data_IF_206325000225
#
_entry.id   IF_206325000225
#
_cell.length_a   1.000
_cell.length_b   1.000
_cell.length_c   1.000
_cell.angle_alpha   90.00
_cell.angle_beta   90.00
_cell.angle_gamma   90.00
#
_symmetry.space_group_name_H-M   'P 1'
#
loop_
_entity.id
_entity.type
_entity.pdbx_description
1 polymer ?
#
# COMPACT_ATOMS: atom_id res chain seq x y z
N UNK A 1 -3.21 -1.23 -10.51
CA UNK A 1 -4.56 -1.99 -10.06
C UNK A 1 -4.27 -3.20 -8.48
N UNK A 2 -4.83 -2.71 -7.28
CA UNK A 2 -4.53 -3.55 -6.08
C UNK A 2 -4.70 -4.87 -6.18
N UNK A 3 -4.72 -6.01 -6.25
CA UNK A 3 -5.34 -7.27 -6.28
C UNK A 3 -6.87 -7.18 -5.54
N UNK A 4 -7.65 -7.96 -5.81
CA UNK A 4 -9.29 -7.73 -5.34
C UNK A 4 -8.72 -8.65 -3.88
N UNK A 5 -7.92 -9.61 -3.74
CA UNK A 5 -7.44 -9.82 -2.19
C UNK A 5 -6.96 -8.38 -1.59
N UNK A 6 -6.11 -7.46 -2.12
CA UNK A 6 -5.78 -6.81 -1.13
C UNK A 6 -7.16 -5.58 -0.67
N UNK A 7 -8.33 -5.81 -1.41
CA UNK A 7 -9.49 -4.79 -1.11
C UNK A 7 -10.24 -5.69 -0.69
N UNK A 8 -10.50 -7.37 -0.30
CA UNK A 8 -10.79 -7.94 0.90
C UNK A 8 -10.24 -7.93 1.77
N UNK A 9 -9.37 -7.72 1.77
CA UNK A 9 -8.42 -7.68 2.93
C UNK A 9 -8.41 -6.67 3.79
N UNK A 10 -8.26 -5.56 3.14
CA UNK A 10 -8.75 -4.46 3.52
C UNK A 10 -10.23 -3.66 4.30
N UNK A 11 -10.85 -4.60 4.43
CA UNK A 11 -12.51 -4.12 4.77
C UNK A 11 -12.57 -4.89 6.18
N UNK A 12 -11.65 -5.42 6.68
CA UNK A 12 -11.76 -5.56 8.22
C UNK A 12 -11.67 -4.73 9.24
N UNK A 13 -12.31 -4.75 10.09
CA UNK A 13 -12.24 -3.55 11.60
C UNK A 13 -10.64 -3.31 12.14
N UNK A 14 -9.93 -2.93 11.22
CA UNK A 14 -8.66 -3.08 12.20
C UNK A 14 -8.35 -1.15 12.11
N UNK A 15 -9.21 -1.12 13.38
CA UNK A 15 -8.84 0.32 14.68
C UNK A 15 -7.67 -0.27 15.17
N UNK A 16 -6.52 0.62 14.86
CA UNK A 16 -5.68 0.46 15.37
C UNK A 16 -3.93 -0.33 14.77
N UNK A 17 -3.92 -0.30 13.73
CA UNK A 17 -2.47 -1.05 13.47
C UNK A 17 -2.01 -0.32 12.08
N UNK A 18 -0.71 0.26 12.34
CA UNK A 18 0.05 1.02 11.40
C UNK A 18 1.61 0.54 10.48
N UNK A 19 1.58 -0.44 11.10
CA UNK A 19 2.73 -1.74 10.10
C UNK A 19 2.14 -2.32 8.89
N UNK A 20 2.25 -2.26 7.94
CA UNK A 20 2.05 -3.20 6.90
C UNK A 20 1.72 -4.58 7.30
N UNK A 21 3.65 -4.90 7.88
CA UNK A 21 3.45 -6.24 8.47
C UNK A 21 2.57 -7.18 9.35
N UNK A 22 2.40 -6.04 10.35
CA UNK A 22 1.62 -6.94 11.20
C UNK A 22 0.09 -6.88 10.91
N UNK A 23 -0.38 -5.64 9.59
CA UNK A 23 -2.03 -5.06 9.16
C UNK A 23 -2.08 -6.92 8.75
N UNK A 24 -1.33 -7.24 7.76
CA UNK A 24 -1.36 -8.08 7.10
C UNK A 24 -1.57 -9.26 7.66
N UNK A 25 -0.33 -9.64 8.90
CA UNK A 25 -0.68 -10.96 10.00
C UNK A 25 -1.94 -11.13 10.61
N UNK A 26 -2.88 -9.95 11.17
CA UNK A 26 -3.65 -9.83 11.55
C UNK A 26 -5.03 -10.48 10.55
N UNK A 27 -5.28 -10.05 9.28
CA UNK A 27 -5.63 -10.35 8.51
C UNK A 27 -5.72 -11.79 8.35
N UNK A 28 -4.68 -12.74 7.81
CA UNK A 28 -4.31 -13.88 7.93
C UNK A 28 -4.67 -14.88 9.02
N UNK A 29 -4.52 -14.33 10.34
CA UNK A 29 -4.98 -14.73 11.15
C UNK A 29 -6.19 -14.88 11.38
N UNK A 30 -7.00 -13.98 11.14
CA UNK A 30 -8.70 -14.20 10.84
C UNK A 30 -9.07 -15.48 9.89
N UNK A 31 -8.55 -15.30 8.84
CA UNK A 31 -8.74 -16.44 7.67
C UNK A 31 -8.19 -17.79 8.63
N UNK A 32 -7.04 -17.83 9.24
CA UNK A 32 -6.76 -19.11 9.81
C UNK A 32 -7.63 -19.82 10.48
N UNK A 33 -8.49 -18.99 11.31
CA UNK A 33 -9.50 -18.92 12.29
C UNK A 33 -10.83 -19.91 11.53
N UNK A 34 -10.91 -19.10 10.16
CA UNK A 34 -12.24 -19.36 9.71
C UNK A 34 -12.21 -20.85 9.23
N UNK A 35 -11.03 -21.25 8.70
CA UNK A 35 -10.61 -22.21 7.73
C UNK A 35 -10.37 -23.31 9.12
N UNK A 36 -10.13 -23.13 10.01
CA UNK A 36 -10.09 -23.90 11.16
C UNK A 36 -11.88 -24.41 12.22
N UNK A 37 -13.03 -23.73 11.26
CA UNK A 37 -14.41 -23.91 11.88
C UNK A 37 -14.69 -25.03 11.91
N UNK A 38 -15.04 -26.00 12.68
CA UNK A 38 -16.19 -27.04 12.80
C UNK A 38 -16.82 -27.27 12.01
N UNK A 39 -17.94 -26.05 11.57
CA UNK A 39 -18.89 -26.32 10.89
C UNK A 39 -18.53 -25.88 9.05
N UNK A 40 -17.75 -24.67 9.43
CA UNK A 40 -17.53 -23.95 7.70
C UNK A 40 -16.57 -23.98 7.35
N UNK A 41 -15.45 -24.83 8.24
CA UNK A 41 -14.04 -24.86 7.93
C UNK A 41 -13.82 -26.03 6.50
N UNK A 42 -12.22 -26.38 6.75
CA UNK A 42 -12.11 -27.52 5.99
C UNK A 42 -12.09 -28.51 6.41
N UNK A 43 -12.72 -29.44 6.08
CA UNK A 43 -12.54 -30.69 6.59
C UNK A 43 -11.18 -31.57 6.86
N UNK A 44 -10.87 -32.10 8.08
CA UNK A 44 -9.62 -32.24 8.39
C UNK A 44 -9.69 -33.49 8.09
N UNK A 45 -8.33 -34.86 7.61
CA UNK A 45 -8.66 -36.20 7.59
C UNK A 45 -7.18 -36.56 8.62
N UNK A 46 -7.27 -37.89 9.20
CA UNK A 46 -6.53 -38.86 9.81
C UNK A 46 -5.04 -39.23 8.47
N UNK A 47 -3.82 -38.67 9.33
CA UNK A 47 -2.59 -39.70 8.31
C UNK A 47 -2.30 -40.04 8.83
N UNK A 48 -2.15 -41.54 8.50
CA UNK A 48 -1.33 -42.64 8.71
C UNK A 48 0.45 -42.72 8.38
N UNK A 49 1.32 -42.46 9.93
CA UNK A 49 2.50 -41.97 10.18
C UNK A 49 3.13 -43.50 10.93
N UNK A 50 3.83 -44.73 9.77
CA UNK A 50 3.84 -45.85 9.66
C UNK A 50 2.86 -46.67 10.55
N UNK A 51 2.49 -46.23 11.89
CA UNK A 51 2.08 -47.74 12.47
C UNK A 51 0.60 -46.35 13.08
N UNK A 52 1.10 -45.39 13.21
CA UNK A 52 0.28 -44.46 14.31
C UNK A 52 -0.59 -43.48 13.41
N UNK A 53 -1.77 -43.66 13.87
CA UNK A 53 -3.22 -42.44 13.26
C UNK A 53 -2.89 -41.36 14.09
N UNK A 54 -2.65 -40.09 13.12
CA UNK A 54 -2.29 -38.96 13.46
C UNK A 54 -3.46 -38.23 12.79
N UNK A 55 -4.27 -37.32 13.57
CA UNK A 55 -5.96 -36.43 13.25
C UNK A 55 -4.98 -35.30 12.50
N UNK A 56 -6.12 -34.41 12.28
CA UNK A 56 -6.39 -33.08 11.98
C UNK A 56 -5.10 -32.49 10.51
N UNK A 57 -5.17 -33.62 9.83
CA UNK A 57 -4.36 -32.92 8.40
C UNK A 57 -5.01 -32.78 7.32
N UNK A 58 -4.78 -31.60 6.91
CA UNK A 58 -5.54 -31.30 5.45
C UNK A 58 -5.33 -31.53 3.99
N UNK A 59 -5.19 -31.56 3.13
CA UNK A 59 -5.39 -31.56 1.61
C UNK A 59 -4.24 -30.04 1.16
N UNK A 60 -3.90 -29.75 0.44
CA UNK A 60 -3.56 -28.96 -0.36
C UNK A 60 -5.00 -28.42 -1.43
N UNK A 61 -5.29 -29.56 -2.04
CA UNK A 61 -6.31 -29.03 -2.77
C UNK A 61 -7.58 -28.38 -1.96
N UNK A 62 -7.93 -29.77 -0.80
CA UNK A 62 -8.81 -28.44 -0.18
C UNK A 62 -8.49 -27.02 0.42
N UNK A 63 -7.37 -26.71 0.90
CA UNK A 63 -7.05 -25.38 1.42
C UNK A 63 -7.08 -24.34 0.20
N UNK A 64 -6.48 -25.16 -1.58
CA UNK A 64 -7.00 -23.52 -2.39
C UNK A 64 -8.38 -23.55 -2.68
N UNK A 65 -9.33 -24.77 -2.48
CA UNK A 65 -10.93 -24.81 -2.93
C UNK A 65 -11.47 -24.13 -1.99
N UNK A 66 -10.85 -23.78 -0.67
CA UNK A 66 -11.76 -23.30 0.29
C UNK A 66 -11.51 -21.69 0.31
N UNK A 67 -10.21 -21.64 -0.24
CA UNK A 67 -9.94 -20.00 -0.39
C UNK A 67 -10.43 -19.58 -1.65
N UNK A 68 -10.33 -20.14 -2.68
CA UNK A 68 -11.46 -19.90 -3.87
C UNK A 68 -12.73 -20.00 -3.92
N UNK A 69 -13.40 -20.58 -2.61
CA UNK A 69 -14.73 -20.10 -2.60
C UNK A 69 -15.19 -19.31 -1.88
N UNK A 70 -14.73 -18.99 -1.03
CA UNK A 70 -14.08 -17.63 0.32
C UNK A 70 -14.24 -16.47 -0.16
N UNK A 71 -12.80 -16.22 -0.67
CA UNK A 71 -12.70 -15.07 -1.23
C UNK A 71 -12.97 -14.51 -2.28
N UNK A 72 -13.36 -15.55 -3.47
CA UNK A 72 -13.70 -15.27 -4.68
C UNK A 72 -12.86 -14.30 -5.62
N UNK A 73 -11.55 -15.46 -5.23
CA UNK A 73 -10.67 -14.62 -6.47
C UNK A 73 -10.56 -15.49 -7.20
N UNK A 74 -9.58 -15.06 -8.09
CA UNK A 74 -8.61 -16.19 -9.09
C UNK A 74 -7.95 -17.52 -8.77
N UNK A 75 -7.96 -18.13 -9.37
CA UNK A 75 -6.63 -19.72 -8.66
C UNK A 75 -5.57 -19.05 -8.70
N UNK A 76 -4.63 -18.27 -9.59
CA UNK A 76 -3.32 -17.92 -9.60
C UNK A 76 -3.26 -16.72 -7.93
N UNK A 77 -4.23 -15.88 -7.91
CA UNK A 77 -4.15 -15.42 -6.71
C UNK A 77 -4.24 -15.97 -5.38
N UNK A 78 -5.35 -17.15 -5.63
CA UNK A 78 -5.90 -18.11 -4.38
C UNK A 78 -4.20 -19.05 -4.06
N UNK A 79 -3.79 -19.64 -5.02
CA UNK A 79 -2.57 -20.16 -5.15
C UNK A 79 -1.27 -19.06 -3.84
N UNK A 80 -0.78 -18.03 -4.85
CA UNK A 80 -0.35 -17.47 -4.41
C UNK A 80 -0.24 -16.57 -2.81
N UNK A 81 -1.66 -16.84 -2.31
CA UNK A 81 -2.38 -16.54 -1.12
C UNK A 81 -2.08 -17.52 -0.04
N UNK A 82 -2.38 -18.87 -0.92
CA UNK A 82 -1.99 -20.12 0.12
C UNK A 82 -0.41 -19.94 0.19
N UNK A 83 0.49 -19.90 -1.03
CA UNK A 83 1.84 -20.16 -0.69
C UNK A 83 2.67 -19.38 0.64
N UNK A 84 1.77 -17.96 1.18
CA UNK A 84 2.26 -16.76 1.49
C UNK A 84 1.87 -17.73 3.20
N UNK A 85 0.41 -18.26 3.39
CA UNK A 85 0.17 -19.34 4.38
C UNK A 85 1.02 -19.97 5.02
N UNK A 86 1.62 -21.04 3.68
CA UNK A 86 2.98 -21.85 4.33
C UNK A 86 4.00 -21.05 4.65
N UNK A 87 4.19 -19.98 3.48
CA UNK A 87 6.06 -19.61 3.91
C UNK A 87 5.47 -18.79 5.17
N UNK A 88 4.66 -18.54 5.52
CA UNK A 88 4.48 -17.45 7.04
C UNK A 88 4.50 -18.40 8.24
N UNK A 89 4.56 -19.91 8.14
CA UNK A 89 4.46 -20.58 8.55
C UNK A 89 2.89 -20.84 9.63
N UNK A 90 1.86 -20.49 8.92
CA UNK A 90 0.38 -20.41 9.45
C UNK A 90 0.00 -21.82 8.99
N UNK A 91 0.59 -22.68 8.14
CA UNK A 91 0.15 -23.84 7.56
C UNK A 91 1.48 -24.31 7.37
N UNK A 92 2.04 -25.93 7.71
CA UNK A 92 2.98 -26.30 7.37
C UNK A 92 2.93 -27.89 6.66
N UNK A 93 4.09 -28.29 5.57
CA UNK A 93 3.58 -29.62 5.19
C UNK A 93 4.17 -30.41 5.26
N UNK A 94 3.00 -31.32 5.60
CA UNK A 94 3.97 -32.76 6.12
C UNK A 94 4.79 -33.57 5.37
N UNK A 95 4.88 -33.80 4.10
CA UNK A 95 6.24 -34.05 3.29
C UNK A 95 6.88 -33.37 2.79
N UNK A 96 7.67 -33.25 2.58
CA UNK A 96 8.71 -32.38 2.35
C UNK A 96 9.18 -30.92 2.98
N UNK A 97 9.19 -31.06 3.98
CA UNK A 97 9.18 -30.13 5.44
C UNK A 97 9.74 -28.89 5.18
N UNK A 98 10.85 -28.92 3.99
CA UNK A 98 11.44 -27.50 3.67
C UNK A 98 10.89 -26.72 2.53
N UNK A 99 10.13 -27.90 1.97
CA UNK A 99 8.97 -26.84 0.63
C UNK A 99 8.13 -26.58 1.25
N UNK A 100 8.24 -25.09 1.42
CA UNK A 100 7.41 -23.90 2.02
C UNK A 100 6.67 -23.68 0.82
N UNK A 101 5.90 -24.47 -0.18
CA UNK A 101 4.62 -24.33 -0.94
C UNK A 101 3.78 -24.45 -0.88
N UNK A 102 2.62 -24.12 -1.23
CA UNK A 102 1.32 -24.69 -1.62
C UNK A 102 0.93 -25.60 -2.49
N UNK A 103 1.12 -27.26 -2.60
CA UNK A 103 0.69 -27.91 -3.70
C UNK A 103 -0.50 -27.89 -4.18
N UNK A 104 -1.11 -27.81 -5.09
CA UNK A 104 -1.80 -28.23 -5.98
C UNK A 104 -2.68 -29.60 -6.00
N UNK A 105 -2.27 -30.78 -4.65
CA UNK A 105 -2.32 -32.13 -5.25
C UNK A 105 -3.18 -32.63 -4.15
N UNK A 106 -3.00 -34.14 -3.39
CA UNK A 106 -3.40 -34.53 -2.44
C UNK A 106 -2.27 -34.26 -1.11
N UNK A 107 -1.29 -33.68 -1.46
CA UNK A 107 -0.08 -32.98 -0.52
C UNK A 107 -0.56 -32.99 1.22
N UNK A 108 -0.24 -32.94 1.96
CA UNK A 108 -1.11 -33.28 3.34
C UNK A 108 -0.08 -31.64 3.73
N UNK A 109 -0.83 -31.16 5.15
CA UNK A 109 -0.44 -29.82 5.70
C UNK A 109 -1.03 -30.47 6.92
N UNK A 110 -0.89 -29.05 8.00
CA UNK A 110 -1.36 -29.31 8.95
C UNK A 110 -1.08 -27.78 9.74
N UNK A 111 -2.13 -26.92 10.51
CA UNK A 111 -2.53 -25.66 10.78
C UNK A 111 -1.41 -25.70 12.27
N UNK A 112 -0.69 -24.68 12.02
CA UNK A 112 0.31 -23.99 12.98
C UNK A 112 -1.11 -23.66 14.00
N UNK A 113 -0.20 -23.70 15.14
CA UNK A 113 -0.90 -23.31 16.46
C UNK A 113 -0.78 -21.83 16.91
N UNK A 114 -1.34 -20.97 17.38
CA UNK A 114 -1.51 -19.43 17.10
C UNK A 114 0.01 -18.86 18.47
N UNK A 115 0.15 -19.68 19.29
CA UNK A 115 1.57 -19.79 19.65
C UNK A 115 3.01 -19.50 18.75
N UNK A 116 3.04 -20.53 17.28
CA UNK A 116 3.53 -20.44 16.93
C UNK A 116 3.94 -19.16 15.58
N UNK A 117 2.79 -18.73 15.76
CA UNK A 117 2.07 -17.35 14.79
C UNK A 117 3.03 -16.44 14.32
N UNK A 118 3.47 -15.75 13.36
CA UNK A 118 4.40 -14.52 13.16
C UNK A 118 4.03 -13.60 13.77
N UNK A 119 3.03 -12.72 13.89
CA UNK A 119 2.13 -11.81 14.38
C UNK A 119 2.79 -11.06 16.08
N UNK A 120 3.55 -12.47 16.36
CA UNK A 120 3.55 -12.06 18.07
C UNK A 120 4.99 -10.78 17.67
N UNK A 121 4.33 -9.92 18.80
CA UNK A 121 5.44 -8.49 19.17
C UNK A 121 6.79 -8.90 19.13
N UNK A 122 7.26 -10.24 18.88
CA UNK A 122 8.54 -10.06 19.64
C UNK A 122 9.27 -11.50 18.70
N UNK A 123 10.49 -11.45 17.78
CA UNK A 123 10.94 -11.65 17.18
C UNK A 123 11.47 -12.99 17.81
N UNK A 124 11.72 -14.37 17.18
CA UNK A 124 12.31 -15.68 18.08
C UNK A 124 13.65 -15.02 18.67
N UNK A 125 13.23 -15.85 20.04
CA UNK A 125 14.51 -15.64 20.91
C UNK A 125 15.87 -16.81 20.00
N UNK A 126 17.11 -15.93 20.64
CA UNK A 126 17.91 -16.94 20.38
C UNK A 126 18.47 -17.98 21.55
N UNK A 127 17.62 -17.61 22.78
CA UNK A 127 17.86 -18.43 23.99
C UNK A 127 16.74 -19.63 23.18
N UNK A 128 15.72 -18.81 22.90
CA UNK A 128 14.18 -20.51 22.64
C UNK A 128 15.36 -21.82 21.09
N UNK A 129 15.79 -20.76 20.33
CA UNK A 129 16.10 -21.30 19.23
C UNK A 129 17.65 -22.83 19.73
N UNK A 130 18.61 -21.94 20.97
CA UNK A 130 19.45 -22.85 21.49
C UNK A 130 17.98 -24.18 22.25
N UNK A 131 17.75 -23.58 22.76
CA UNK A 131 17.16 -24.85 23.87
C UNK A 131 16.06 -26.24 22.62
N UNK A 132 15.70 -25.20 21.68
CA UNK A 132 15.29 -26.34 20.53
C UNK A 132 16.69 -27.07 20.03
N UNK A 133 18.10 -26.74 19.69
CA UNK A 133 18.99 -27.55 18.83
C UNK A 133 18.94 -28.38 19.66
N UNK A 134 19.73 -27.93 21.00
CA UNK A 134 20.15 -28.63 22.78
C UNK A 134 18.72 -30.20 22.92
N UNK A 135 17.65 -29.69 22.23
CA UNK A 135 16.71 -30.77 22.67
C UNK A 135 16.70 -31.66 21.44
N UNK A 136 17.02 -31.26 20.15
CA UNK A 136 17.11 -31.96 19.25
C UNK A 136 18.14 -32.71 19.11
N UNK A 137 19.72 -32.58 19.63
CA UNK A 137 20.54 -32.82 19.57
C UNK A 137 20.73 -34.37 21.07
N UNK A 138 19.56 -33.55 22.15
CA UNK A 138 19.78 -34.99 22.96
C UNK A 138 19.13 -35.86 22.90
N UNK A 139 17.80 -35.67 21.61
CA UNK A 139 16.93 -36.99 21.23
C UNK A 139 17.74 -38.13 20.72
N UNK A 140 18.91 -37.33 19.78
CA UNK A 140 19.54 -38.53 18.87
C UNK A 140 20.94 -37.58 18.61
N UNK A 141 22.10 -37.82 19.01
CA UNK A 141 23.25 -37.04 18.57
C UNK A 141 23.60 -37.65 17.22
N UNK A 142 23.75 -36.35 16.55
CA UNK A 142 24.39 -36.56 15.28
C UNK A 142 23.10 -35.92 14.01
N UNK A 143 22.27 -35.94 14.90
CA UNK A 143 20.91 -35.59 13.89
C UNK A 143 20.64 -34.23 14.06
N UNK A 144 21.58 -33.30 14.02
CA UNK A 144 21.30 -31.73 13.39
C UNK A 144 22.06 -31.38 12.33
N UNK A 145 21.55 -30.74 11.33
CA UNK A 145 22.02 -30.72 10.06
C UNK A 145 23.35 -29.37 10.15
N UNK A 146 23.88 -29.39 8.86
CA UNK A 146 25.16 -28.85 9.07
C UNK A 146 25.09 -27.60 9.53
N UNK A 147 23.93 -26.38 8.93
CA UNK A 147 24.15 -25.27 9.83
C UNK A 147 23.74 -24.95 10.83
N UNK A 148 22.60 -25.94 11.24
CA UNK A 148 21.91 -25.92 12.61
C UNK A 148 23.12 -26.23 13.46
N UNK A 149 24.14 -26.97 13.15
CA UNK A 149 25.63 -27.45 14.05
C UNK A 149 26.20 -26.11 14.21
N UNK A 150 26.31 -25.26 12.89
CA UNK A 150 26.81 -23.58 12.72
C UNK A 150 26.03 -22.79 13.91
N UNK A 151 24.95 -22.82 14.04
CA UNK A 151 23.96 -22.09 14.99
C UNK A 151 24.20 -22.48 16.30
N UNK A 152 24.04 -23.66 16.35
CA UNK A 152 24.31 -24.77 18.05
C UNK A 152 25.50 -23.84 18.94
N UNK A 153 26.43 -24.43 17.90
CA UNK A 153 28.31 -24.10 17.95
C UNK A 153 27.95 -22.34 18.44
N UNK A 154 27.79 -21.27 17.33
CA UNK A 154 27.94 -19.47 17.51
C UNK A 154 26.80 -19.52 18.44
N UNK A 155 25.83 -19.62 18.56
CA UNK A 155 24.65 -19.85 20.07
C UNK A 155 25.57 -20.01 21.71
N UNK A 156 25.75 -21.31 21.51
CA UNK A 156 26.47 -21.80 22.77
C UNK A 156 27.83 -20.56 23.16
N UNK A 157 28.36 -19.88 22.13
CA UNK A 157 29.30 -18.81 22.15
C UNK A 157 28.73 -17.37 22.10
N UNK A 158 27.60 -17.25 21.76
CA UNK A 158 27.02 -15.89 21.72
C UNK A 158 26.51 -15.94 23.53
N UNK A 159 25.79 -16.91 23.89
CA UNK A 159 24.85 -16.74 25.09
C UNK A 159 25.03 -18.09 26.08
N UNK A 160 26.63 -18.10 26.14
CA UNK A 160 27.44 -19.39 26.81
C UNK A 160 26.81 -19.23 28.65
N UNK A 161 27.05 -17.35 28.92
CA UNK A 161 26.34 -17.09 30.12
C UNK A 161 25.11 -17.66 30.82
N UNK A 162 24.16 -17.93 29.54
CA UNK A 162 22.69 -18.59 29.87
C UNK A 162 22.81 -20.45 29.76
N UNK A 163 24.28 -21.19 29.35
CA UNK A 163 24.19 -22.30 28.97
C UNK A 163 23.22 -23.18 29.79
N UNK A 164 23.91 -23.39 30.69
CA UNK A 164 23.16 -24.33 32.07
C UNK A 164 21.59 -24.01 32.13
N UNK A 165 21.24 -22.66 31.59
CA UNK A 165 19.68 -23.01 31.31
C UNK A 165 19.28 -23.90 30.70
N UNK A 166 19.70 -22.91 28.93
CA UNK A 166 19.51 -23.82 28.17
C UNK A 166 19.15 -25.36 27.67
N UNK A 167 20.15 -25.85 28.60
CA UNK A 167 20.34 -27.58 29.27
C UNK A 167 19.43 -28.49 29.90
N UNK A 168 19.15 -27.04 30.82
CA UNK A 168 17.96 -27.51 32.00
C UNK A 168 16.42 -27.74 31.42
N UNK A 169 16.25 -26.48 30.63
CA UNK A 169 15.23 -26.34 29.63
C UNK A 169 14.94 -27.37 28.46
N UNK A 170 16.37 -28.02 27.55
CA UNK A 170 15.79 -28.72 26.72
C UNK A 170 15.81 -30.03 27.13
N UNK A 171 16.45 -30.66 28.28
CA UNK A 171 16.20 -31.65 29.17
C UNK A 171 14.63 -31.83 29.86
N UNK A 172 14.38 -31.13 30.11
CA UNK A 172 12.96 -30.99 31.02
C UNK A 172 11.44 -30.95 29.81
N UNK A 173 11.54 -30.51 28.90
CA UNK A 173 11.34 -30.51 27.74
C UNK A 173 11.10 -31.85 27.22
N UNK A 174 12.35 -32.44 27.32
CA UNK A 174 12.44 -34.02 26.29
C UNK A 174 12.21 -34.93 27.32
N UNK A 175 11.71 -34.63 28.83
CA UNK A 175 11.37 -36.01 29.39
C UNK A 175 9.70 -35.39 29.30
N UNK A 176 9.31 -34.30 29.76
CA UNK A 176 7.79 -33.88 29.39
C UNK A 176 7.50 -34.56 27.83
N UNK A 177 8.33 -34.58 26.71
CA UNK A 177 7.63 -34.87 25.98
C UNK A 177 7.66 -36.39 25.64
N UNK A 178 8.38 -37.10 26.49
CA UNK A 178 8.27 -38.51 26.90
C UNK A 178 6.82 -39.02 27.30
N UNK A 179 6.71 -38.86 28.13
CA UNK A 179 4.87 -38.50 28.93
C UNK A 179 3.75 -38.93 27.82
N UNK A 180 4.01 -38.11 26.82
CA UNK A 180 3.15 -37.61 25.81
C UNK A 180 2.34 -39.11 24.99
N UNK A 181 1.75 -39.17 24.12
CA UNK A 181 1.34 -40.52 23.54
C UNK A 181 2.26 -40.07 22.04
N UNK A 182 2.65 -40.95 21.28
CA UNK A 182 3.33 -41.20 20.19
C UNK A 182 2.99 -40.22 19.13
N UNK A 183 1.76 -39.94 18.90
CA UNK A 183 1.02 -39.56 17.90
C UNK A 183 1.09 -38.11 18.27
N UNK A 184 0.86 -37.34 19.18
CA UNK A 184 1.05 -36.02 19.54
C UNK A 184 2.50 -35.68 19.64
N UNK A 185 3.30 -36.42 20.67
CA UNK A 185 4.91 -35.98 20.30
C UNK A 185 5.19 -35.85 18.75
N UNK A 186 4.95 -37.01 18.14
CA UNK A 186 4.87 -36.35 16.60
C UNK A 186 4.27 -35.01 16.18
N UNK A 187 3.09 -34.67 15.86
CA UNK A 187 2.69 -33.68 15.66
C UNK A 187 3.32 -32.22 16.32
N UNK A 188 3.62 -32.48 18.14
CA UNK A 188 4.26 -31.42 18.14
C UNK A 188 5.79 -31.02 18.00
N UNK A 189 6.35 -31.77 17.70
CA UNK A 189 7.69 -32.09 16.72
C UNK A 189 8.02 -31.38 15.48
N UNK A 190 6.85 -31.88 14.99
CA UNK A 190 6.61 -30.98 13.74
C UNK A 190 6.55 -29.42 13.45
N UNK A 191 5.31 -29.32 14.28
CA UNK A 191 4.90 -27.84 14.71
C UNK A 191 6.37 -27.12 15.06
N UNK A 192 7.03 -27.80 15.93
CA UNK A 192 7.97 -26.63 16.37
C UNK A 192 9.11 -26.79 15.55
N UNK A 193 9.69 -27.70 14.73
CA UNK A 193 10.18 -28.01 13.21
C UNK A 193 9.82 -26.50 12.73
N UNK A 194 8.52 -26.60 12.25
CA UNK A 194 7.79 -25.81 10.83
C UNK A 194 8.16 -24.34 11.61
N UNK A 195 8.07 -24.10 12.70
CA UNK A 195 8.71 -23.05 13.36
C UNK A 195 9.63 -22.21 13.30
N UNK A 196 10.39 -23.28 13.35
CA UNK A 196 11.70 -22.71 13.16
C UNK A 196 12.46 -22.40 11.86
N UNK A 197 11.83 -23.76 10.88
CA UNK A 197 12.14 -23.30 9.46
C UNK A 197 11.54 -21.95 8.64
N UNK A 198 11.22 -20.96 9.59
CA UNK A 198 10.10 -19.93 9.03
C UNK A 198 11.02 -19.09 9.63
N UNK A 199 11.73 -19.30 10.86
CA UNK A 199 12.14 -18.07 12.01
C UNK A 199 13.68 -17.94 11.45
N UNK A 200 14.04 -19.38 11.57
CA UNK A 200 15.56 -19.55 11.36
C UNK A 200 15.80 -20.40 10.01
N UNK A 201 15.80 -19.53 9.15
CA UNK A 201 15.59 -20.48 7.53
C UNK A 201 16.67 -20.67 7.11
N UNK A 202 17.32 -22.22 6.39
CA UNK A 202 18.47 -22.45 5.99
C UNK A 202 18.81 -21.31 5.31
N UNK A 203 20.26 -21.83 4.71
CA UNK A 203 21.04 -20.65 4.04
C UNK A 203 20.46 -21.10 2.46
N UNK A 204 20.23 -19.83 1.90
CA UNK A 204 19.90 -20.00 0.49
C UNK A 204 18.44 -19.99 -0.13
N UNK A 205 17.56 -20.22 1.44
CA UNK A 205 16.42 -19.80 1.27
C UNK A 205 15.41 -18.70 1.72
N UNK A 206 14.46 -18.44 0.77
CA UNK A 206 13.65 -16.94 1.43
C UNK A 206 13.30 -16.84 2.50
N UNK A 207 14.28 -15.97 3.45
CA UNK A 207 13.54 -15.28 4.74
C UNK A 207 12.25 -14.55 4.84
N UNK A 208 10.88 -14.89 4.72
CA UNK A 208 10.12 -14.38 4.56
C UNK A 208 9.88 -13.21 5.34
N UNK A 209 10.60 -13.29 6.38
CA UNK A 209 10.83 -12.38 7.87
C UNK A 209 11.30 -10.98 7.66
N UNK A 210 12.65 -11.22 6.47
CA UNK A 210 12.91 -10.10 6.49
C UNK A 210 12.18 -8.86 5.60
N UNK A 211 11.93 -7.74 6.65
CA UNK A 211 11.27 -6.56 6.60
C UNK A 211 12.15 -4.95 6.29
N UNK A 212 13.56 -5.78 5.70
CA UNK A 212 13.82 -4.54 4.89
C UNK A 212 14.81 -3.68 6.51
N UNK A 213 14.90 -2.44 6.58
CA UNK A 213 15.97 -1.69 7.43
C UNK A 213 14.21 -1.05 8.42
N UNK A 214 15.06 -1.77 9.94
CA UNK A 214 14.25 -0.69 11.10
C UNK A 214 13.91 1.01 10.42
N UNK A 215 12.27 1.24 10.50
CA UNK A 215 12.22 2.73 10.66
C UNK A 215 12.80 3.15 11.45
N UNK A 216 13.18 4.26 11.50
CA UNK A 216 13.61 5.65 12.16
C UNK A 216 12.77 6.73 13.02
N UNK A 217 11.42 6.08 12.80
CA UNK A 217 10.45 6.51 13.71
C UNK A 217 9.21 5.69 13.50
N UNK A 218 8.51 5.12 14.79
CA UNK A 218 7.94 4.27 15.00
C UNK A 218 6.21 5.03 14.27
N UNK A 219 5.98 3.84 13.39
CA UNK A 219 4.81 3.86 12.72
C UNK A 219 3.32 3.77 13.11
N UNK A 220 3.42 3.90 14.83
CA UNK A 220 2.07 4.10 15.31
C UNK A 220 2.01 5.50 15.37
N UNK A 221 2.77 6.90 15.13
CA UNK A 221 1.77 7.82 15.17
C UNK A 221 1.01 8.34 13.60
N UNK A 222 -0.30 8.48 13.94
CA UNK A 222 -1.32 8.63 13.71
C UNK A 222 -1.37 9.92 12.66
N UNK A 223 -1.42 9.86 10.80
CA UNK A 223 -2.15 11.16 10.36
C UNK A 223 -2.99 10.91 9.72
N UNK A 224 -3.98 12.21 9.72
CA UNK A 224 -5.40 12.14 8.90
C UNK A 224 -5.67 12.66 7.77
N UNK A 225 -6.41 11.87 7.11
CA UNK A 225 -6.73 11.74 5.59
C UNK A 225 -7.60 13.16 4.99
N UNK A 226 -7.35 14.00 3.66
CA UNK A 226 -8.25 14.65 2.76
C UNK A 226 -8.51 14.49 1.57
N UNK A 227 -9.68 13.78 1.58
CA UNK A 227 -9.86 12.76 0.34
C UNK A 227 -10.28 13.33 -0.47
N UNK A 228 -11.63 14.56 -0.53
CA UNK A 228 -12.10 14.95 -1.27
C UNK A 228 -11.69 16.04 -2.88
N UNK A 229 -10.01 16.74 -2.22
CA UNK A 229 -10.02 17.40 -3.35
C UNK A 229 -8.82 16.23 -4.39
N UNK A 230 -8.81 15.38 -3.94
CA UNK A 230 -7.77 14.15 -4.48
C UNK A 230 -8.96 13.61 -6.05
N UNK A 231 -10.35 13.54 -5.51
CA UNK A 231 -11.23 12.83 -6.42
C UNK A 231 -11.57 13.58 -7.97
N UNK A 232 -11.68 14.39 -7.34
CA UNK A 232 -11.49 16.02 -8.54
C UNK A 232 -10.73 16.56 -9.41
N UNK A 233 -9.19 16.00 -8.85
CA UNK A 233 -7.96 16.60 -9.77
C UNK A 233 -7.71 15.35 -10.45
N UNK A 234 -8.23 13.96 -9.63
CA UNK A 234 -7.87 12.82 -10.28
C UNK A 234 -8.65 12.38 -11.84
N UNK A 235 -10.30 12.80 -11.71
CA UNK A 235 -11.20 12.78 -12.78
C UNK A 235 -10.91 14.19 -13.93
N UNK A 236 -9.87 15.32 -13.19
CA UNK A 236 -9.57 15.93 -14.31
C UNK A 236 -8.30 15.63 -15.18
N UNK A 237 -7.35 15.09 -14.82
CA UNK A 237 -6.44 14.24 -15.62
C UNK A 237 -6.68 12.63 -15.91
N UNK A 238 -7.46 12.15 -15.87
CA UNK A 238 -7.59 10.73 -15.99
C UNK A 238 -7.41 11.01 -17.71
N UNK A 239 -7.96 11.85 -18.69
CA UNK A 239 -7.72 11.64 -19.90
C UNK A 239 -6.36 11.79 -20.68
N UNK A 240 -5.23 12.30 -19.46
CA UNK A 240 -3.52 12.72 -19.59
C UNK A 240 -3.46 11.29 -18.68
N UNK A 241 -3.78 10.36 -18.88
CA UNK A 241 -2.60 9.00 -18.26
C UNK A 241 -2.85 8.47 -19.01
N UNK A 242 -1.40 7.85 -19.61
CA UNK A 242 -1.35 6.80 -20.67
C UNK A 242 -1.35 5.43 -20.16
N UNK A 243 -2.12 5.27 -18.72
CA UNK A 243 -2.09 3.88 -18.21
C UNK A 243 -3.43 3.45 -18.20
N UNK A 244 -4.55 4.67 -17.93
CA UNK A 244 -6.04 4.53 -18.04
C UNK A 244 -6.46 4.46 -19.65
N UNK A 245 -5.91 5.62 -19.66
CA UNK A 245 -7.07 6.30 -21.17
C UNK A 245 -6.01 6.08 -22.10
N UNK A 246 -4.71 5.55 -22.30
CA UNK A 246 -3.61 5.38 -23.26
C UNK A 246 -3.39 6.63 -23.44
N UNK A 247 -2.46 7.02 -24.66
CA UNK A 247 -1.86 8.16 -25.40
C UNK A 247 -1.42 7.69 -27.34
N UNK A 248 -1.59 8.62 -27.91
CA UNK A 248 -1.77 8.98 -29.27
C UNK A 248 0.22 9.34 -29.63
N UNK A 249 0.74 9.00 -30.49
CA UNK A 249 0.02 7.80 -31.42
C UNK A 249 0.23 6.46 -30.99
N UNK A 250 1.06 6.03 -30.07
CA UNK A 250 0.82 4.90 -29.06
C UNK A 250 1.63 5.00 -27.79
N UNK A 251 1.87 3.87 -27.06
CA UNK A 251 2.63 3.92 -25.81
C UNK A 251 4.39 3.35 -26.68
N UNK A 252 4.99 4.07 -26.32
CA UNK A 252 6.22 3.67 -26.53
C UNK A 252 6.51 2.10 -25.66
N UNK A 253 6.46 1.96 -25.22
CA UNK A 253 6.75 0.87 -23.97
C UNK A 253 5.99 -0.43 -24.34
N UNK A 254 4.87 -0.43 -25.43
CA UNK A 254 4.28 -1.42 -25.83
C UNK A 254 4.42 -1.44 -27.58
N UNK A 255 5.05 -0.43 -27.79
CA UNK A 255 4.88 -0.54 -29.30
C UNK A 255 6.32 -0.11 -29.86
N UNK A 256 7.35 0.01 -28.49
CA UNK A 256 8.44 0.56 -29.36
C UNK A 256 8.93 1.62 -30.21
N UNK A 257 8.09 2.32 -30.39
CA UNK A 257 7.46 3.62 -31.02
C UNK A 257 7.87 4.87 -30.13
N UNK A 258 9.13 5.78 -30.30
CA UNK A 258 9.20 6.59 -29.52
C UNK A 258 8.74 8.03 -29.65
N UNK A 259 7.83 8.05 -31.27
CA UNK A 259 6.97 9.40 -31.78
C UNK A 259 5.98 10.22 -30.11
N UNK A 260 5.48 9.30 -29.67
CA UNK A 260 5.07 9.76 -28.39
C UNK A 260 5.43 10.71 -27.84
N UNK A 261 6.93 10.06 -27.63
CA UNK A 261 8.07 11.24 -26.66
C UNK A 261 8.58 12.55 -27.75
N UNK A 262 8.84 12.09 -28.91
CA UNK A 262 9.68 13.15 -29.49
C UNK A 262 8.43 14.78 -29.89
N UNK A 263 7.00 14.17 -29.95
CA UNK A 263 5.82 14.83 -29.83
C UNK A 263 5.72 15.92 -28.90
N UNK A 264 6.01 14.85 -27.77
CA UNK A 264 6.30 16.32 -26.44
C UNK A 264 6.95 16.47 -25.78
N UNK A 265 8.64 16.13 -26.27
CA UNK A 265 9.57 17.30 -26.22
C UNK A 265 9.69 18.15 -25.76
N UNK A 266 10.41 18.57 -24.85
CA UNK A 266 10.55 20.30 -23.51
C UNK A 266 10.31 21.12 -24.32
N UNK A 267 11.12 21.32 -25.42
CA UNK A 267 11.16 22.36 -26.18
C UNK A 267 10.46 22.09 -27.71
N UNK A 268 10.13 20.72 -28.55
CA UNK A 268 9.29 20.76 -29.26
C UNK A 268 8.75 21.81 -30.11
N UNK A 269 8.51 22.28 -31.54
CA UNK A 269 8.37 23.84 -31.75
C UNK A 269 7.11 23.53 -31.49
N UNK A 270 5.74 22.83 -32.08
CA UNK A 270 4.61 22.96 -32.09
C UNK A 270 4.06 21.68 -31.04
N UNK A 271 3.58 22.09 -29.66
CA UNK A 271 2.80 21.36 -29.04
C UNK A 271 2.13 20.68 -29.27
N UNK A 272 1.43 19.39 -28.75
CA UNK A 272 0.22 18.47 -28.87
C UNK A 272 -1.06 19.10 -28.56
N UNK A 273 -2.24 19.03 -28.77
CA UNK A 273 -3.02 19.30 -28.35
C UNK A 273 -3.46 19.06 -27.06
N UNK A 274 -3.61 17.90 -26.76
CA UNK A 274 -3.64 17.13 -25.27
C UNK A 274 -2.78 18.41 -24.44
N UNK A 275 -0.98 18.70 -24.66
CA UNK A 275 -0.84 19.28 -24.16
C UNK A 275 -0.82 20.98 -23.44
N UNK A 276 -1.40 21.48 -24.69
CA UNK A 276 -1.83 23.10 -24.76
C UNK A 276 -3.30 23.24 -24.07
N UNK A 277 -3.87 21.89 -24.13
CA UNK A 277 -5.69 21.69 -23.49
C UNK A 277 -5.00 21.65 -21.99
N UNK A 278 -4.13 20.97 -21.42
CA UNK A 278 -3.93 20.37 -20.22
C UNK A 278 -3.41 21.95 -19.12
N UNK A 279 -2.73 22.69 -20.24
CA UNK A 279 -2.35 24.14 -19.60
C UNK A 279 -3.73 25.20 -18.79
N UNK A 280 -4.83 24.67 -19.51
CA UNK A 280 -6.09 25.38 -18.61
C UNK A 280 -6.67 24.87 -17.48
N UNK A 281 -6.07 23.70 -17.33
CA UNK A 281 -6.32 22.90 -16.19
C UNK A 281 -6.06 23.62 -15.31
N UNK A 282 -4.65 24.26 -15.29
CA UNK A 282 -4.62 25.26 -13.69
C UNK A 282 -3.34 26.02 -13.95
N UNK A 283 -2.81 27.00 -13.46
CA UNK A 283 -1.86 27.72 -13.48
C UNK A 283 -0.28 26.93 -13.67
N UNK A 284 -0.66 26.24 -12.44
CA UNK A 284 0.59 25.62 -12.31
C UNK A 284 1.15 24.77 -13.87
N UNK A 285 -0.44 24.07 -14.05
CA UNK A 285 0.82 23.38 -14.93
C UNK A 285 0.95 24.06 -16.33
N UNK A 286 0.39 25.50 -16.87
CA UNK A 286 0.94 26.66 -17.99
C UNK A 286 2.35 26.59 -17.23
N UNK A 287 2.88 27.08 -16.06
CA UNK A 287 3.87 27.37 -15.38
C UNK A 287 5.05 26.86 -15.51
N UNK A 288 4.45 25.35 -15.11
CA UNK A 288 5.68 24.37 -15.50
C UNK A 288 6.34 24.38 -17.01
N UNK A 289 5.45 23.65 -17.74
CA UNK A 289 6.01 23.55 -19.41
C UNK A 289 6.30 25.15 -19.56
N UNK A 290 7.58 24.59 -20.02
CA UNK A 290 8.47 25.62 -20.77
C UNK A 290 7.57 26.59 -22.31
N UNK A 291 7.34 25.56 -23.20
CA UNK A 291 6.57 25.79 -24.23
C UNK A 291 5.10 26.67 -23.31
N UNK A 292 4.48 26.41 -22.26
CA UNK A 292 3.64 27.12 -21.73
C UNK A 292 3.89 28.51 -22.06
N UNK A 293 5.23 28.93 -20.82
CA UNK A 293 5.77 29.84 -20.24
C UNK A 293 5.97 30.66 -21.16
N UNK A 294 6.55 30.19 -22.65
CA UNK A 294 6.44 31.12 -23.51
C UNK A 294 5.75 31.64 -24.36
N UNK A 295 4.75 31.12 -24.81
CA UNK A 295 3.53 31.25 -25.45
C UNK A 295 2.83 32.66 -24.33
N UNK A 296 2.67 31.92 -22.71
CA UNK A 296 2.17 32.95 -21.60
C UNK A 296 3.12 34.58 -21.51
N UNK A 297 4.45 34.27 -21.71
CA UNK A 297 5.47 35.62 -22.52
C UNK A 297 5.08 36.64 -23.04
N UNK A 298 4.52 35.87 -24.49
CA UNK A 298 4.37 36.77 -25.58
C UNK A 298 3.04 37.15 -25.44
N UNK A 299 1.61 36.76 -24.37
CA UNK A 299 0.64 37.16 -24.06
C UNK A 299 1.01 38.29 -23.44
N UNK A 300 1.78 38.05 -22.51
CA UNK A 300 2.14 39.45 -21.21
C UNK A 300 2.64 40.24 -21.91
N UNK A 301 3.75 40.13 -22.78
CA UNK A 301 4.47 41.72 -23.63
C UNK A 301 3.05 42.28 -24.74
N UNK A 302 2.30 41.53 -24.88
CA UNK A 302 1.17 42.27 -26.05
C UNK A 302 0.74 43.40 -24.83
N UNK A 303 0.35 43.08 -22.95
CA UNK A 303 0.14 43.60 -22.42
C UNK A 303 0.92 44.54 -21.45
N UNK A 304 1.97 44.66 -22.19
CA UNK A 304 3.46 45.31 -20.84
C UNK A 304 2.79 45.04 -19.87
N UNK A 305 3.19 43.49 -19.23
CA UNK A 305 2.83 42.93 -18.09
C UNK A 305 4.20 41.63 -17.96
N UNK A 306 5.53 41.90 -18.92
CA UNK A 306 6.10 40.84 -19.46
C UNK A 306 7.00 40.57 -17.83
N UNK A 307 7.33 41.63 -17.61
CA UNK A 307 8.42 41.76 -16.47
C UNK A 307 7.84 40.59 -15.63
N UNK A 308 6.97 40.33 -14.62
CA UNK A 308 6.04 39.66 -13.64
C UNK A 308 6.31 38.35 -14.34
N UNK A 309 6.49 37.78 -15.14
CA UNK A 309 6.54 36.24 -16.11
C UNK A 309 8.48 36.54 -15.63
N UNK A 310 9.43 37.44 -15.88
CA UNK A 310 10.33 37.36 -15.66
C UNK A 310 11.16 36.68 -14.73
N UNK A 311 10.85 38.06 -13.49
CA UNK A 311 10.73 38.12 -11.99
C UNK A 311 10.40 37.23 -11.52
N UNK A 312 9.60 36.04 -11.51
CA UNK A 312 9.30 34.74 -11.39
C UNK A 312 10.36 33.72 -11.49
N UNK A 313 10.70 34.25 -13.09
CA UNK A 313 11.53 33.28 -12.91
C UNK A 313 13.00 32.88 -13.04
N UNK A 314 13.18 34.67 -12.37
CA UNK A 314 14.58 35.08 -12.14
C UNK A 314 14.58 34.26 -10.63
N UNK A 315 13.39 34.24 -9.69
CA UNK A 315 13.42 33.71 -8.46
C UNK A 315 13.76 32.25 -8.25
N UNK A 316 13.13 31.65 -9.37
CA UNK A 316 13.40 30.10 -9.62
C UNK A 316 14.45 29.54 -10.07
N UNK A 317 15.41 30.47 -11.17
CA UNK A 317 17.04 30.60 -10.96
C UNK A 317 17.71 30.67 -9.99
N UNK A 318 16.87 31.72 -8.93
CA UNK A 318 17.76 31.91 -7.29
C UNK A 318 17.84 30.71 -6.52
N UNK A 319 16.44 30.14 -6.66
CA UNK A 319 16.21 28.91 -5.40
C UNK A 319 16.84 27.74 -5.97
N UNK A 320 16.66 27.66 -6.92
CA UNK A 320 17.25 25.96 -7.68
C UNK A 320 18.42 26.39 -8.54
N UNK A 321 19.27 27.30 -8.22
CA UNK A 321 20.19 27.43 -8.88
C UNK A 321 21.20 27.32 -8.31
N UNK A 322 23.03 27.58 -8.61
CA UNK A 322 23.98 27.82 -8.43
C UNK A 322 24.02 28.44 -6.70
N UNK A 323 24.33 28.23 -5.34
CA UNK A 323 24.40 28.27 -4.22
C UNK A 323 25.21 29.42 -4.01
N UNK A 324 26.06 29.00 -4.56
CA UNK A 324 27.39 30.28 -4.70
C UNK A 324 27.09 31.97 -5.23
N UNK A 325 26.29 31.53 -5.83
CA UNK A 325 25.63 33.10 -6.66
C UNK A 325 24.49 33.99 -5.94
N UNK A 326 24.42 33.17 -4.97
CA UNK A 326 22.47 33.43 -4.46
C UNK A 326 23.02 34.94 -3.57
N UNK A 327 23.42 35.25 -3.13
CA UNK A 327 24.09 36.80 -2.78
C UNK A 327 23.87 37.42 -3.87
N UNK A 328 24.45 37.68 -5.16
CA UNK A 328 24.74 38.25 -5.96
C UNK A 328 23.69 38.33 -6.42
N UNK A 329 22.98 36.76 -7.22
CA UNK A 329 21.83 36.94 -8.05
C UNK A 329 20.40 37.70 -7.51
N UNK A 330 20.38 37.28 -5.81
CA UNK A 330 19.48 38.62 -5.34
C UNK A 330 19.46 39.68 -5.13
N UNK A 331 20.83 40.17 -4.91
CA UNK A 331 20.76 41.40 -5.35
C UNK A 331 20.80 42.20 -6.84
N UNK A 332 20.66 41.33 -7.77
CA UNK A 332 20.68 41.37 -8.81
C UNK A 332 19.39 41.70 -9.12
N UNK A 333 18.10 40.46 -8.54
CA UNK A 333 17.37 40.60 -9.06
C UNK A 333 16.30 41.74 -8.67
N UNK A 334 17.05 41.98 -7.56
CA UNK A 334 16.10 43.57 -6.67
C UNK A 334 16.29 44.64 -7.02
N UNK A 335 17.78 45.16 -7.81
CA UNK A 335 17.81 46.28 -9.03
C UNK A 335 17.44 45.96 -10.19
N UNK A 336 17.01 45.05 -10.61
CA UNK A 336 16.98 44.74 -12.21
C UNK A 336 15.01 45.06 -11.92
N UNK A 337 14.34 44.41 -10.54
CA UNK A 337 12.45 44.04 -10.87
C UNK A 337 12.20 45.07 -9.91
N UNK A 338 12.50 45.04 -8.71
CA UNK A 338 12.30 45.54 -7.12
C UNK A 338 12.81 47.11 -6.88
N UNK A 339 13.95 47.68 -7.32
CA UNK A 339 14.30 49.09 -6.60
C UNK A 339 13.12 50.23 -7.17
N UNK A 340 14.11 51.43 -6.62
CA UNK A 340 13.00 52.74 -7.32
C UNK A 340 13.47 52.71 -8.54
N UNK A 341 12.92 53.04 -9.60
CA UNK A 341 13.41 53.25 -10.94
C UNK A 341 14.09 52.45 -11.59
N UNK A 342 13.66 51.07 -11.42
CA UNK A 342 14.28 49.24 -11.78
C UNK A 342 13.95 49.67 -13.17
N UNK A 343 14.89 48.89 -13.97
CA UNK A 343 14.78 48.99 -15.48
C UNK A 343 13.38 47.63 -16.10
N UNK A 344 12.91 47.07 -14.98
CA UNK A 344 11.64 46.23 -15.30
C UNK A 344 11.11 45.67 -13.91
N UNK A 345 10.76 47.36 -13.74
CA UNK A 345 9.97 47.78 -12.74
C UNK A 345 8.81 46.82 -12.43
N UNK A 346 8.82 46.33 -10.94
CA UNK A 346 7.15 45.25 -11.01
C UNK A 346 6.73 45.86 -9.64
N UNK A 347 5.59 45.50 -9.69
CA UNK A 347 4.39 46.13 -8.76
C UNK A 347 3.95 45.41 -7.62
N UNK A 348 4.67 45.60 -6.11
CA UNK A 348 4.23 44.56 -5.51
C UNK A 348 3.77 45.30 -4.20
N UNK A 349 3.21 44.74 -3.04
CA UNK A 349 2.57 45.33 -1.87
C UNK A 349 3.17 45.72 -1.10
N UNK A 350 3.33 46.69 -0.05
CA UNK A 350 4.38 47.63 0.68
C UNK A 350 5.03 46.56 1.96
N UNK A 351 3.88 45.76 2.22
CA UNK A 351 4.24 44.70 3.61
C UNK A 351 5.19 43.56 3.03
N UNK A 352 4.89 42.89 1.52
CA UNK A 352 6.02 42.33 0.70
C UNK A 352 7.45 42.90 0.69
N UNK A 353 7.27 43.78 -0.06
CA UNK A 353 8.18 44.81 -0.03
C UNK A 353 9.29 44.75 0.95
N UNK A 354 8.68 45.15 2.24
CA UNK A 354 9.02 45.15 3.66
C UNK A 354 9.62 44.06 4.21
N UNK A 355 9.09 42.70 3.92
CA UNK A 355 9.71 41.59 4.29
C UNK A 355 10.98 41.19 3.46
N UNK A 356 10.94 41.04 1.59
CA UNK A 356 11.96 41.51 0.82
C UNK A 356 12.83 42.23 1.04
N UNK A 357 13.05 43.60 1.84
CA UNK A 357 14.02 44.39 1.81
C UNK A 357 15.11 44.00 3.23
N UNK A 358 13.79 43.43 4.32
CA UNK A 358 14.51 43.30 5.42
C UNK A 358 15.19 41.63 4.64
N UNK A 359 14.04 40.73 4.30
CA UNK A 359 15.52 39.90 3.97
C UNK A 359 16.74 40.07 3.28
N UNK A 360 17.11 40.91 2.44
CA UNK A 360 17.90 41.42 1.60
C UNK A 360 19.06 41.62 2.17
N UNK A 361 18.88 42.04 3.55
CA UNK A 361 20.02 42.07 4.66
C UNK A 361 20.64 40.91 4.70
N UNK A 362 20.41 39.77 4.91
CA UNK A 362 21.47 38.63 4.77
C UNK A 362 20.53 37.61 3.43
N UNK A 363 21.42 38.05 2.40
CA UNK A 363 20.17 37.20 1.44
C UNK A 363 20.80 35.39 1.40
N UNK A 364 19.65 34.99 1.40
CA UNK A 364 19.07 33.05 1.24
C UNK A 364 18.66 33.21 0.05
N UNK A 365 18.53 31.72 -0.32
CA UNK A 365 18.18 30.79 -2.12
C UNK A 365 16.39 31.36 -1.73
N UNK A 366 15.68 31.96 -0.16
CA UNK A 366 14.43 31.80 -0.48
C UNK A 366 14.00 33.43 -0.32
N UNK A 367 14.95 34.35 -0.13
CA UNK A 367 14.85 35.75 0.70
C UNK A 367 13.81 36.39 -0.80
N UNK A 368 13.47 35.88 -1.80
CA UNK A 368 12.32 36.53 -2.87
C UNK A 368 10.74 35.59 -2.73
N UNK A 369 10.52 34.48 -1.66
CA UNK A 369 9.79 34.06 -1.82
C UNK A 369 8.64 34.31 -1.56
N UNK A 370 8.03 35.49 -0.58
CA UNK A 370 7.18 36.50 -0.45
C UNK A 370 6.77 37.14 -1.81
N UNK A 371 7.40 38.00 -2.53
CA UNK A 371 7.54 38.55 -3.45
C UNK A 371 7.34 37.96 -4.76
N UNK A 372 7.86 36.25 -4.91
CA UNK A 372 7.79 35.73 -5.75
C UNK A 372 6.07 34.84 -6.25
N UNK A 373 5.82 34.62 -4.81
CA UNK A 373 4.44 34.43 -4.11
C UNK A 373 3.11 35.18 -4.43
N UNK A 374 2.92 36.49 -4.10
CA UNK A 374 2.81 38.13 -4.44
C UNK A 374 2.01 37.99 -6.12
N UNK A 375 3.39 37.68 -7.14
CA UNK A 375 3.53 37.61 -8.26
C UNK A 375 3.05 36.52 -9.38
N UNK A 376 3.16 35.66 -8.57
CA UNK A 376 1.98 34.17 -8.73
C UNK A 376 0.76 34.41 -8.80
N UNK A 377 0.54 34.51 -7.97
CA UNK A 377 -0.84 35.00 -7.32
C UNK A 377 -1.43 35.63 -8.27
N UNK A 378 -1.16 37.20 -8.35
CA UNK A 378 -1.30 38.15 -9.29
C UNK A 378 -1.53 37.81 -10.86
N UNK A 379 -0.38 37.05 -11.31
CA UNK A 379 -0.70 36.48 -12.68
C UNK A 379 -1.77 34.98 -12.69
N UNK A 380 -1.68 34.47 -11.65
CA UNK A 380 -2.71 33.44 -11.53
C UNK A 380 -4.31 34.25 -11.50
N UNK A 381 -4.55 34.93 -10.42
CA UNK A 381 -5.86 35.82 -10.66
C UNK A 381 -6.20 36.66 -11.79
N UNK A 382 -5.75 37.18 -12.16
CA UNK A 382 -5.84 38.48 -13.43
C UNK A 382 -5.47 37.93 -15.05
N UNK A 383 -3.85 37.56 -14.68
CA UNK A 383 -3.49 37.41 -16.46
C UNK A 383 -4.26 35.94 -16.91
N UNK A 384 -3.80 35.23 -15.88
CA UNK A 384 -3.92 33.66 -16.35
C UNK A 384 -5.42 33.83 -16.94
N UNK A 385 -6.49 34.02 -16.45
CA UNK A 385 -8.03 34.09 -16.90
C UNK A 385 -8.09 34.74 -18.38
N UNK A 386 -7.31 35.96 -18.34
CA UNK A 386 -7.07 36.80 -20.05
C UNK A 386 -6.41 35.77 -20.78
N UNK A 387 -5.52 35.21 -20.19
CA UNK A 387 -4.18 34.32 -21.54
C UNK A 387 -5.21 33.55 -22.04
N UNK A 388 -6.12 32.55 -21.54
CA UNK A 388 -6.91 31.31 -22.08
C UNK A 388 -8.35 31.79 -22.67
N UNK A 389 -8.45 33.11 -22.95
CA UNK A 389 -9.69 34.27 -23.68
C UNK A 389 -8.72 34.42 -24.78
N UNK A 390 -7.73 34.58 -24.41
CA UNK A 390 -6.84 35.57 -25.64
C UNK A 390 -6.68 35.03 -26.81
N UNK A 391 -6.71 35.96 -28.25
CA UNK A 391 -6.15 35.32 -29.52
C UNK A 391 -4.75 33.82 -29.12
N UNK A 392 -4.03 34.49 -28.47
CA UNK A 392 -2.59 34.04 -28.50
C UNK A 392 -2.85 32.87 -27.79
N UNK A 393 -3.50 32.05 -26.97
CA UNK A 393 -4.38 30.55 -26.51
C UNK A 393 -4.95 29.67 -27.64
N UNK A 394 -5.88 30.39 -27.92
CA UNK A 394 -6.50 30.16 -28.51
C UNK A 394 -6.23 29.73 -30.60
N UNK A 395 -4.89 30.19 -31.32
CA UNK A 395 -3.78 29.95 -31.94
C UNK A 395 -3.30 29.13 -31.51
N UNK A 396 -2.53 29.11 -30.49
CA UNK A 396 -2.23 27.82 -29.81
C UNK A 396 -2.56 26.67 -30.00
N UNK A 397 -3.55 26.71 -29.53
CA UNK A 397 -4.06 25.48 -29.83
C UNK A 397 -4.98 24.55 -30.84
N UNK A 398 -5.13 25.95 -31.40
CA UNK A 398 -5.63 25.63 -33.26
C UNK A 398 -4.76 25.14 -33.90
N UNK A 399 -3.34 25.42 -33.72
CA UNK A 399 -2.27 24.53 -34.60
C UNK A 399 -1.57 23.59 -33.73
N UNK A 400 -2.02 23.28 -32.69
CA UNK A 400 -1.76 22.05 -32.01
C UNK A 400 -1.35 21.02 -32.53
N UNK A 401 -0.81 20.36 -32.95
CA UNK A 401 -0.32 18.69 -32.77
C UNK A 401 -1.80 18.04 -32.62
N UNK A 402 -2.56 17.16 -33.61
CA UNK A 402 -3.46 16.12 -33.35
C UNK A 402 -2.58 14.63 -33.86
N UNK A 403 -2.00 14.27 -32.96
CA UNK A 403 -1.49 12.61 -33.43
C UNK A 403 -2.41 11.94 -33.88
N UNK A 404 -2.19 11.18 -35.03
CA UNK A 404 -2.86 9.88 -35.42
C UNK A 404 -2.73 8.91 -34.82
N UNK A 405 -3.83 8.27 -34.45
CA UNK A 405 -3.73 6.83 -34.24
C UNK A 405 -2.64 6.04 -35.28
N UNK A 406 -1.72 5.38 -35.13
CA UNK A 406 -1.00 4.77 -36.06
C UNK A 406 -0.78 3.40 -35.93
N UNK A 407 -1.29 2.71 -35.35
CA UNK A 407 -1.80 1.16 -34.87
C UNK A 407 -3.39 0.76 -34.58
N UNK A 408 -4.21 -0.07 -35.68
CA UNK A 408 -5.25 -0.70 -35.80
C UNK A 408 -4.85 -1.40 -33.64
N UNK A 409 -5.87 -1.09 -32.87
CA UNK A 409 -5.58 -1.87 -31.73
C UNK A 409 -5.69 -3.36 -31.93
N UNK A 410 -4.59 -3.85 -31.67
CA UNK A 410 -4.91 -5.31 -31.72
C UNK A 410 -5.57 -5.62 -30.22
N UNK A 411 -6.75 -6.51 -30.60
CA UNK A 411 -7.68 -6.59 -28.95
C UNK A 411 -6.94 -7.60 -28.10
N UNK A 412 -5.77 -7.48 -28.10
CA UNK A 412 -5.34 -8.25 -27.04
C UNK A 412 -4.16 -7.32 -26.32
N UNK A 413 -4.25 -6.11 -25.60
CA UNK A 413 -4.08 -5.52 -24.38
C UNK A 413 -4.26 -6.62 -23.26
N UNK A 414 -3.80 -6.82 -22.94
CA UNK A 414 -4.23 -7.60 -21.60
C UNK A 414 -4.76 -6.47 -20.48
N UNK A 415 -4.45 -5.41 -20.71
CA UNK A 415 -4.90 -4.35 -19.35
C UNK A 415 -6.21 -3.81 -20.19
N UNK A 416 -6.60 -3.92 -21.90
CA UNK A 416 -7.46 -3.26 -22.06
C UNK A 416 -9.10 -4.09 -21.79
N UNK A 417 -10.12 -3.31 -21.09
CA UNK A 417 -11.09 -2.97 -20.30
C UNK A 417 -11.46 -4.52 -20.43
N UNK A 418 -11.48 -5.58 -19.74
CA UNK A 418 -12.71 -6.50 -19.23
C UNK A 418 -13.75 -5.25 -18.63
N UNK A 419 -15.27 -5.34 -18.91
CA UNK A 419 -16.12 -4.59 -18.40
C UNK A 419 -15.80 -5.02 -16.58
N UNK A 420 -14.58 -4.42 -16.34
CA UNK A 420 -14.62 -4.35 -14.55
C UNK A 420 -16.18 -3.81 -14.32
N UNK A 421 -17.21 -4.72 -13.53
CA UNK A 421 -18.09 -4.61 -12.91
C UNK A 421 -17.97 -3.69 -11.76
N UNK A 422 -17.91 -2.60 -11.69
CA UNK A 422 -18.13 -2.02 -10.83
C UNK A 422 -18.26 -2.54 -9.71
N UNK A 423 -17.07 -3.04 -8.35
CA UNK A 423 -18.00 -3.44 -7.41
C UNK A 423 -18.83 -2.22 -6.55
N UNK A 424 -19.64 -2.45 -6.16
CA UNK A 424 -20.87 -1.68 -5.43
C UNK A 424 -19.46 -0.90 -4.67
N UNK A 425 -19.83 0.69 -4.35
CA UNK A 425 -19.11 1.26 -3.07
C UNK A 425 -18.90 0.41 -1.87
N UNK A 426 -17.82 0.17 -1.12
CA UNK A 426 -17.67 -0.72 0.31
C UNK A 426 -19.12 0.11 1.26
N UNK A 427 -19.95 1.68 0.91
CA UNK A 427 -20.44 2.24 1.61
C UNK A 427 -21.93 1.75 1.06
N UNK A 428 -22.11 1.27 -0.10
CA UNK A 428 -23.11 0.86 -0.23
C UNK A 428 -23.56 -0.98 0.12
N UNK A 429 -22.30 -1.50 0.25
CA UNK A 429 -22.23 -2.91 0.60
C UNK A 429 -22.31 -3.23 2.16
N UNK A 430 -21.69 -1.51 2.96
CA UNK A 430 -22.34 -1.96 4.78
C UNK A 430 -23.16 -1.60 4.65
N UNK A 431 -24.04 -0.50 4.09
CA UNK A 431 -25.40 -0.36 3.94
C UNK A 431 -26.31 -1.83 3.55
N UNK A 432 -26.00 -2.19 2.55
CA UNK A 432 -26.67 -3.20 1.86
C UNK A 432 -26.66 -4.83 3.38
N UNK A 433 -25.55 -4.74 3.81
CA UNK A 433 -25.16 -5.73 4.78
C UNK A 433 -25.92 -5.34 6.35
N UNK A 434 -26.15 -4.05 6.96
CA UNK A 434 -26.71 -3.34 7.85
C UNK A 434 -28.20 -3.82 7.69
N UNK A 435 -28.67 -3.18 6.23
CA UNK A 435 -29.97 -3.56 5.96
C UNK A 435 -30.46 -4.70 5.71
N UNK A 436 -29.74 -5.58 5.77
CA UNK A 436 -29.93 -7.24 5.48
C UNK A 436 -29.96 -7.48 7.13
N UNK A 437 -28.92 -7.47 7.96
CA UNK A 437 -28.74 -8.00 9.32
C UNK A 437 -29.83 -7.35 9.66
N UNK A 438 -30.53 -6.10 10.12
CA UNK A 438 -31.72 -5.14 9.97
C UNK A 438 -32.98 -6.32 9.79
N UNK A 439 -32.93 -6.75 8.57
CA UNK A 439 -34.47 -7.44 7.78
C UNK A 439 -33.79 -8.87 8.48
N UNK A 440 -32.71 -9.68 8.64
CA UNK A 440 -32.75 -11.04 9.46
C UNK A 440 -32.85 -11.02 10.97
N UNK A 441 -32.78 -9.94 11.94
CA UNK A 441 -32.95 -9.58 13.08
C UNK A 441 -34.53 -8.90 13.17
N UNK A 442 -35.07 -8.80 12.26
CA UNK A 442 -36.87 -8.14 11.94
C UNK A 442 -37.63 -10.03 11.69
N UNK A 443 -36.99 -10.52 11.08
CA UNK A 443 -36.65 -12.12 10.83
C UNK A 443 -37.31 -13.05 11.96
N UNK A 444 -36.43 -12.77 12.77
CA UNK A 444 -36.10 -13.60 14.35
C UNK A 444 -37.21 -13.14 15.49
N UNK A 445 -37.66 -12.16 15.15
CA UNK A 445 -39.13 -11.72 15.63
C UNK A 445 -40.24 -12.17 15.99
N UNK A 446 -40.33 -13.45 16.29
CA UNK A 446 -41.90 -14.00 16.51
C UNK A 446 -42.93 -13.13 16.83
N UNK A 447 -43.66 -12.72 16.11
CA UNK A 447 -44.62 -12.20 16.27
C UNK A 447 -45.68 -12.40 17.09
N UNK A 448 -46.06 -13.75 17.03
CA UNK A 448 -46.78 -14.83 17.70
C UNK A 448 -46.43 -14.37 19.37
N UNK A 449 -45.52 -14.56 19.75
CA UNK A 449 -44.84 -14.41 20.83
C UNK A 449 -45.54 -12.67 21.77
N UNK A 450 -45.09 -11.99 20.83
CA UNK A 450 -45.57 -10.51 21.42
C UNK A 450 -47.36 -9.91 21.46
N UNK A 451 -47.54 -10.68 20.59
CA UNK A 451 -49.50 -10.46 20.69
C UNK A 451 -49.49 -11.48 22.02
N UNK A 452 -49.14 -12.22 22.37
CA UNK A 452 -49.62 -13.29 23.63
C UNK A 452 -49.50 -12.59 25.18
N UNK A 453 -48.51 -11.43 25.03
CA UNK A 453 -48.08 -10.68 26.10
C UNK A 453 -48.81 -9.44 26.19
N UNK A 454 -49.50 -9.39 25.30
CA UNK A 454 -50.37 -8.03 24.97
C UNK A 454 -51.73 -8.04 25.76
N UNK A 455 -52.37 -9.24 25.56
CA UNK A 455 -53.65 -10.16 26.05
C UNK A 455 -53.70 -10.30 27.17
N UNK A 456 -52.54 -10.42 27.81
CA UNK A 456 -52.59 -10.53 29.46
C UNK A 456 -52.62 -9.55 29.89
N UNK A 457 -51.76 -8.19 29.54
CA UNK A 457 -52.19 -7.13 30.66
C UNK A 457 -53.44 -5.87 30.11
N UNK A 458 -53.97 -6.29 29.22
CA UNK A 458 -55.89 -6.07 29.12
C UNK A 458 -56.67 -6.52 30.32
N UNK A 459 -56.66 -7.31 31.47
CA UNK A 459 -57.29 -7.80 32.39
C UNK A 459 -56.68 -7.68 33.66
N UNK A 460 -57.13 -6.38 34.06
CA UNK A 460 -56.87 -5.64 35.54
C UNK A 460 -58.38 -6.09 36.13
N UNK A 461 -58.43 -6.07 37.49
CA UNK A 461 -59.56 -6.26 38.31
C UNK A 461 -60.52 -5.01 38.39
N UNK A 462 -61.80 -5.31 38.54
CA UNK A 462 -62.91 -4.29 38.54
C UNK A 462 -62.48 -4.45 40.82
N UNK A 463 -62.76 -3.04 40.50
CA UNK A 463 -62.88 -2.73 41.85
C UNK A 463 -64.47 -2.76 42.46
N UNK A 464 -65.44 -2.82 43.63
CA UNK A 464 -66.27 -3.11 43.94
C UNK A 464 -66.83 -1.63 44.52
N UNK A 465 -67.81 -1.34 44.50
CA UNK A 465 -68.54 0.05 45.11
C UNK A 465 -68.66 0.23 46.23
N UNK A 466 -67.92 0.89 46.86
CA UNK A 466 -68.18 1.72 48.51
C UNK A 466 -68.11 0.49 49.46
#
# INVERSE_FOLDING_TARGET
MLPRAVVVLGLLPVHSCNTSHLCYALQIEALMMEMQNPDKGIKTQTQKVMITDIPHAVAGNDILQWILQRLQITEEEALHLGDLFVKYGYIYPLQEPKNLTLRRDGSLYRFQTPYFWPAQSWPADDTDYAIYLAKKNIKRKGILEEYEKEHYNMLNQKINYKWDFVIMQAKEQYKAGKERKKADRYALDCQERAYWLVNRTPPGMLDVLEYGLDRATDPNENKVNQVRQLVKYSEQFLSNDPILSGCLPSNPWVTDDPEFWDLNAKLVEVPTKMRVERWAFNFSELMRDPKGRQNFQLFLKKEFSGENLSFWEACEDLKYGDQSKVKEKAEEIYKLFLAPGARRWINIDGTTMGITVKGLKHPHRYVLDAAQTHIYMLMKKDSYGRYLKSPVYKEMLAKAVVPQETVKKSSNFPFGRRHLRSSPSPIILRQQEEEAKAKEAAATVDITQVMSKLDRRSQLPKEPPK
#
